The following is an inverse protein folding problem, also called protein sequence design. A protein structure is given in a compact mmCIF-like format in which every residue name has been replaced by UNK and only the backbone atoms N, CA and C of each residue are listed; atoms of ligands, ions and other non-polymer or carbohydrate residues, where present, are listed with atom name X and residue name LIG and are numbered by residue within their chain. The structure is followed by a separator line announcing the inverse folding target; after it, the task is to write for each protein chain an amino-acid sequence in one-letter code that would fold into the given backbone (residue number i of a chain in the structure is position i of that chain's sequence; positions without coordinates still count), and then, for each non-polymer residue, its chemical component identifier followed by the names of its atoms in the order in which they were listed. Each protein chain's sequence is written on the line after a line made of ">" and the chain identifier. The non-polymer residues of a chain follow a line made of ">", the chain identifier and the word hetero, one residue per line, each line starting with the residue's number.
data_IF_882399289761
#
_entry.id   IF_882399289761
#
_cell.length_a   1.000
_cell.length_b   1.000
_cell.length_c   1.000
_cell.angle_alpha   90.00
_cell.angle_beta   90.00
_cell.angle_gamma   90.00
#
_symmetry.space_group_name_H-M   'P 1'
#
loop_
_entity.id
_entity.type
_entity.pdbx_description
1 polymer ?
#
# COMPACT_ATOMS: atom_id res chain seq x y z
N UNK A 1 -10.76 7.21 -15.80
CA UNK A 1 -10.87 7.55 -14.22
C UNK A 1 -10.28 8.98 -14.31
N UNK A 2 -10.63 9.98 -13.15
CA UNK A 2 -10.20 11.11 -13.68
C UNK A 2 -9.36 11.76 -12.53
N UNK A 3 -8.46 12.62 -12.24
CA UNK A 3 -7.73 13.30 -11.74
C UNK A 3 -7.72 14.47 -11.68
N UNK A 4 -7.86 15.10 -10.30
CA UNK A 4 -7.86 16.62 -10.10
C UNK A 4 -7.10 17.68 -9.19
N UNK A 5 -7.32 18.80 -9.10
CA UNK A 5 -6.49 19.60 -8.48
C UNK A 5 -4.86 19.94 -9.40
N UNK A 6 -4.40 19.79 -8.06
CA UNK A 6 -2.40 19.43 -8.54
C UNK A 6 -2.05 18.12 -8.78
N UNK A 7 -2.98 17.41 -9.03
CA UNK A 7 -2.70 16.02 -9.40
C UNK A 7 -3.09 15.76 -11.33
N UNK A 8 -4.21 16.45 -11.67
CA UNK A 8 -4.12 16.46 -12.95
C UNK A 8 -3.44 15.54 -13.76
N UNK A 9 -2.17 15.57 -13.92
CA UNK A 9 -0.99 15.28 -14.97
C UNK A 9 -0.58 13.72 -13.74
N UNK A 10 -0.98 13.79 -12.69
CA UNK A 10 0.04 12.66 -11.87
C UNK A 10 -0.47 11.28 -12.15
N UNK A 11 0.23 10.52 -11.68
CA UNK A 11 -0.24 8.94 -11.05
C UNK A 11 -1.76 8.95 -10.31
N UNK A 12 -2.65 8.16 -11.04
CA UNK A 12 -3.69 8.07 -10.03
C UNK A 12 -3.64 7.46 -8.93
N UNK A 13 -3.48 7.93 -7.50
CA UNK A 13 -3.14 7.64 -6.45
C UNK A 13 -4.45 6.93 -5.19
N UNK A 14 -4.14 6.43 -4.44
CA UNK A 14 -5.21 6.10 -3.76
C UNK A 14 -4.69 4.83 -2.63
N UNK A 15 -4.90 4.19 -1.39
CA UNK A 15 -4.75 3.24 -0.58
C UNK A 15 -5.92 2.62 -0.07
N UNK A 16 -5.19 1.30 0.70
CA UNK A 16 -5.90 0.46 1.17
C UNK A 16 -4.74 0.72 3.06
N UNK A 17 -5.62 1.48 3.69
CA UNK A 17 -4.74 1.74 4.93
C UNK A 17 -4.89 0.62 6.43
N UNK A 18 -4.51 -0.07 6.58
CA UNK A 18 -4.16 -0.89 7.67
C UNK A 18 -3.90 -1.05 8.74
N UNK A 19 -4.23 -1.50 10.14
CA UNK A 19 -3.82 -1.25 11.38
C UNK A 19 -4.16 0.35 11.83
N UNK A 20 -4.85 1.27 11.24
CA UNK A 20 -4.83 2.36 11.85
C UNK A 20 -5.86 2.78 12.81
N UNK A 21 -4.46 3.31 13.76
CA UNK A 21 -4.68 3.92 15.37
C UNK A 21 -4.70 5.31 15.30
N UNK A 22 -5.02 6.10 16.25
CA UNK A 22 -4.64 7.52 16.95
C UNK A 22 -6.63 8.32 16.42
N UNK A 23 -5.63 9.41 15.87
CA UNK A 23 -6.81 10.60 15.58
C UNK A 23 -7.26 10.46 14.24
N UNK A 24 -8.40 10.93 13.86
CA UNK A 24 -8.94 10.70 12.24
C UNK A 24 -8.01 12.16 11.98
N UNK A 25 -7.51 12.26 11.10
CA UNK A 25 -7.31 13.37 10.29
C UNK A 25 -5.99 13.32 11.15
N UNK A 26 -5.52 12.56 12.33
CA UNK A 26 -4.10 12.60 12.63
C UNK A 26 -2.81 13.04 11.78
N UNK A 27 -2.67 13.03 10.18
CA UNK A 27 -2.01 13.18 9.49
C UNK A 27 -2.75 14.51 8.81
N UNK A 28 -1.83 15.29 9.10
CA UNK A 28 -2.46 16.60 8.02
C UNK A 28 -3.99 16.93 7.65
N UNK A 29 -4.67 16.44 8.82
CA UNK A 29 -6.18 16.77 8.99
C UNK A 29 -7.40 15.73 7.74
N UNK A 30 -5.82 14.64 7.28
CA UNK A 30 -6.79 13.89 6.32
C UNK A 30 -6.92 12.21 6.23
N UNK A 31 -5.61 11.75 7.14
CA UNK A 31 -5.75 10.27 7.44
C UNK A 31 -5.29 10.09 8.64
N UNK A 32 -6.35 9.00 9.15
CA UNK A 32 -5.47 8.59 10.39
C UNK A 32 -4.19 7.68 10.21
N UNK A 33 -3.29 7.98 11.12
CA UNK A 33 -1.95 6.97 11.08
C UNK A 33 -2.07 5.52 11.06
N UNK A 34 -1.46 4.52 10.22
CA UNK A 34 -1.59 3.45 9.91
C UNK A 34 -0.70 3.26 9.00
N UNK A 35 -0.73 1.74 8.13
CA UNK A 35 0.25 0.99 7.70
C UNK A 35 -0.33 0.85 5.99
N UNK A 36 0.10 1.37 4.77
CA UNK A 36 -0.59 1.44 3.74
C UNK A 36 -0.32 0.20 2.96
N UNK A 37 -1.32 -0.21 2.04
CA UNK A 37 -1.02 -0.76 1.32
C UNK A 37 -1.42 -0.19 -0.11
N UNK A 38 -0.60 0.65 -1.15
CA UNK A 38 -0.30 1.40 -1.84
C UNK A 38 -0.98 0.76 -2.87
N UNK A 39 -2.40 2.03 -3.77
CA UNK A 39 -2.70 1.78 -4.81
C UNK A 39 -2.94 3.10 -5.71
N UNK A 40 -1.62 2.65 -6.40
CA UNK A 40 -0.83 4.20 -7.49
C UNK A 40 -0.71 3.05 -8.83
N UNK A 41 -0.54 4.07 -9.63
CA UNK A 41 -0.16 3.27 -10.91
C UNK A 41 1.34 3.49 -10.94
N UNK A 42 1.81 2.03 -11.45
CA UNK A 42 2.93 1.38 -11.43
C UNK A 42 3.29 1.29 -10.24
N UNK A 43 3.05 1.56 -8.86
CA UNK A 43 3.56 0.89 -7.33
C UNK A 43 2.08 0.28 -6.55
N UNK A 44 1.40 -0.46 -7.39
CA UNK A 44 0.63 -1.08 -6.66
C UNK A 44 1.05 -2.60 -5.48
N UNK A 45 0.75 -2.08 -4.62
CA UNK A 45 1.07 -2.72 -3.73
C UNK A 45 2.77 -2.64 -2.76
N UNK A 46 3.11 -1.56 -2.90
CA UNK A 46 3.92 -0.92 -1.97
C UNK A 46 3.94 -1.04 -0.78
N UNK A 47 4.28 -0.77 0.55
CA UNK A 47 4.24 -0.64 1.47
C UNK A 47 4.62 1.24 2.21
N UNK A 48 3.86 1.67 3.04
CA UNK A 48 3.91 3.01 3.42
C UNK A 48 3.75 3.15 4.85
N UNK A 49 4.45 3.74 5.74
CA UNK A 49 3.54 4.25 6.93
C UNK A 49 3.69 5.65 7.18
N UNK A 50 2.01 5.98 7.08
CA UNK A 50 1.82 6.89 7.17
C UNK A 50 1.85 7.47 8.27
N UNK A 51 2.23 8.19 8.69
CA UNK A 51 2.43 8.65 10.02
C UNK A 51 1.65 9.62 11.06
N UNK A 52 1.55 9.92 11.67
CA UNK A 52 0.48 10.90 13.08
C UNK A 52 0.49 11.08 14.24
N UNK A 53 -0.76 12.08 14.33
CA UNK A 53 -0.57 12.02 16.15
C UNK A 53 -2.04 11.38 16.44
N UNK A 54 -2.19 11.31 17.61
CA UNK A 54 -3.31 10.56 18.46
C UNK A 54 -3.85 11.72 18.98
N UNK A 55 -5.46 11.14 19.53
CA UNK A 55 -6.15 12.56 19.95
C UNK A 55 -5.77 13.67 20.84
N UNK A 56 -4.56 13.58 21.87
CA UNK A 56 -3.85 14.72 22.54
C UNK A 56 -2.32 15.11 21.60
N UNK A 57 -2.43 14.94 20.67
CA UNK A 57 -1.55 15.38 19.85
C UNK A 57 0.26 14.48 19.58
N UNK A 58 -0.14 13.69 20.38
CA UNK A 58 1.10 12.92 20.29
C UNK A 58 1.86 11.79 19.36
N UNK A 59 3.00 11.88 18.62
CA UNK A 59 2.95 10.68 17.70
C UNK A 59 2.49 9.40 17.96
N UNK A 60 2.20 8.89 17.28
CA UNK A 60 1.68 7.36 16.96
C UNK A 60 3.11 6.67 16.74
N UNK A 61 3.41 5.90 17.38
CA UNK A 61 5.02 4.82 16.69
C UNK A 61 4.20 4.07 15.44
N UNK A 62 5.26 4.01 14.49
CA UNK A 62 4.69 3.09 13.78
C UNK A 62 5.80 2.13 13.13
N UNK A 63 5.96 1.05 12.42
CA UNK A 63 6.75 0.40 12.45
C UNK A 63 6.53 -0.87 11.76
N UNK A 64 7.32 -1.60 10.74
CA UNK A 64 6.89 -2.99 10.03
C UNK A 64 8.62 -3.54 9.45
N UNK A 65 8.74 -5.03 9.59
CA UNK A 65 10.03 -5.46 9.25
C UNK A 65 9.47 -5.89 7.74
N UNK A 66 10.52 -5.82 7.10
CA UNK A 66 10.09 -6.72 5.30
C UNK A 66 11.76 -7.11 5.33
N UNK A 67 11.74 -8.34 4.33
CA UNK A 67 12.65 -8.82 3.16
C UNK A 67 13.02 -8.25 2.03
N UNK A 68 13.88 -7.55 2.55
CA UNK A 68 14.62 -6.70 1.11
C UNK A 68 15.67 -6.79 0.82
N UNK A 69 15.62 -6.11 -0.70
CA UNK A 69 16.64 -5.61 -1.60
C UNK A 69 16.84 -4.47 -1.88
N UNK A 70 17.72 -3.78 -2.85
CA UNK A 70 17.52 -2.40 -3.43
C UNK A 70 17.83 -2.53 -4.97
N UNK A 71 17.01 -1.89 -5.44
CA UNK A 71 16.90 -1.20 -6.71
C UNK A 71 18.02 -1.30 -7.30
N UNK A 72 18.79 -0.66 -8.89
CA UNK A 72 19.45 -0.17 -9.39
C UNK A 72 20.02 1.05 -8.60
N UNK A 73 19.13 2.40 -8.45
CA UNK A 73 19.10 3.73 -7.73
C UNK A 73 18.93 3.78 -6.19
N UNK A 74 18.89 2.46 -5.72
CA UNK A 74 19.26 2.05 -4.26
C UNK A 74 17.75 2.23 -3.23
N UNK A 75 16.89 2.36 -3.65
CA UNK A 75 15.25 2.13 -3.62
C UNK A 75 15.14 0.80 -3.02
N UNK A 76 14.44 0.99 -2.07
CA UNK A 76 14.35 -0.13 -0.79
C UNK A 76 12.81 -0.68 -1.76
N UNK A 77 13.29 -2.12 -2.49
CA UNK A 77 12.41 -3.13 -3.04
C UNK A 77 11.95 -4.40 -1.94
N UNK A 78 10.58 -4.82 -1.67
CA UNK A 78 11.01 -6.29 -1.08
C UNK A 78 11.62 -7.04 -2.20
N UNK A 79 11.69 -7.97 -1.06
CA UNK A 79 12.42 -9.19 -2.05
C UNK A 79 12.30 -10.62 -1.08
N UNK A 80 11.36 -11.74 -1.44
CA UNK A 80 11.32 -13.19 -0.83
C UNK A 80 12.74 -13.71 -0.43
N UNK A 81 12.87 -14.01 1.10
CA UNK A 81 14.19 -14.38 1.36
C UNK A 81 15.44 -13.18 1.70
N UNK A 82 15.23 -11.96 1.16
CA UNK A 82 16.03 -10.99 1.55
C UNK A 82 16.18 -10.74 2.53
N UNK A 83 17.45 -9.91 3.11
CA UNK A 83 17.85 -9.20 4.49
C UNK A 83 16.57 -8.53 4.98
N UNK A 84 16.46 -9.27 6.19
CA UNK A 84 15.04 -8.37 7.13
C UNK A 84 15.78 -7.04 7.59
N UNK A 85 14.73 -6.17 7.15
CA UNK A 85 15.04 -4.63 7.47
C UNK A 85 14.00 -4.24 8.16
N UNK A 86 13.54 -3.62 9.60
CA UNK A 86 12.82 -2.59 10.28
C UNK A 86 12.76 -1.48 9.83
N UNK A 87 11.52 -0.88 9.43
CA UNK A 87 11.68 0.84 9.07
C UNK A 87 10.67 1.00 10.43
N UNK A 88 10.98 2.23 10.83
CA UNK A 88 10.19 3.11 11.77
C UNK A 88 9.88 4.39 11.13
N UNK A 89 9.45 5.63 11.96
CA UNK A 89 9.16 7.01 11.61
C UNK A 89 10.63 7.69 11.57
N UNK A 90 11.69 6.61 12.25
CA UNK A 90 13.28 7.34 12.38
C UNK A 90 13.83 7.10 10.91
N UNK A 91 13.33 6.21 10.39
CA UNK A 91 14.58 5.89 9.03
C UNK A 91 13.48 5.32 8.10
N UNK A 92 12.27 6.24 7.96
CA UNK A 92 11.03 5.90 6.76
C UNK A 92 11.50 5.57 5.50
N UNK A 93 11.09 4.74 5.03
CA UNK A 93 11.15 4.44 3.69
C UNK A 93 9.88 3.77 3.11
N UNK A 94 9.92 4.37 1.68
CA UNK A 94 8.61 3.57 0.83
C UNK A 94 9.56 1.61 0.59
N UNK A 95 8.18 0.76 0.62
CA UNK A 95 9.10 -0.73 0.28
C UNK A 95 8.14 -0.98 -0.71
N UNK A 96 9.68 -0.74 -2.46
CA UNK A 96 8.50 -0.92 -3.17
C UNK A 96 8.19 -2.42 -3.53
N UNK A 97 7.47 -2.92 -4.28
CA UNK A 97 6.99 -4.47 -4.53
C UNK A 97 8.32 -4.68 -5.49
N UNK A 98 8.47 -5.69 -5.53
CA UNK A 98 9.62 -6.31 -6.19
C UNK A 98 9.69 -6.37 -7.87
N UNK A 99 8.74 -6.09 -8.62
CA UNK A 99 8.73 -5.47 -9.78
C UNK A 99 8.45 -4.59 -10.08
N UNK A 100 8.41 -3.06 -9.52
CA UNK A 100 8.38 -1.77 -9.52
C UNK A 100 9.57 -1.13 -10.71
N UNK A 101 9.03 -0.68 -11.33
CA UNK A 101 9.70 -0.36 -12.42
C UNK A 101 11.08 0.70 -11.68
N UNK A 102 12.01 0.59 -11.78
CA UNK A 102 13.14 2.03 -11.37
C UNK A 102 12.95 3.07 -12.02
N UNK A 103 12.89 3.40 -13.25
CA UNK A 103 12.64 4.42 -14.08
C UNK A 103 10.73 4.67 -13.79
N UNK A 104 10.35 4.47 -12.84
CA UNK A 104 9.06 4.94 -12.36
C UNK A 104 8.61 6.88 -12.12
N UNK A 105 7.80 6.81 -12.54
CA UNK A 105 7.20 8.59 -12.77
C UNK A 105 6.35 8.60 -12.43
N UNK A 106 6.28 9.85 -11.34
CA UNK A 106 4.79 10.45 -11.20
C UNK A 106 3.71 11.01 -12.25
N UNK A 107 3.42 10.34 -13.16
CA UNK A 107 3.16 10.65 -14.51
C UNK A 107 1.75 10.10 -14.82
N UNK A 108 0.09 10.73 -15.08
CA UNK A 108 -0.62 9.78 -15.67
C UNK A 108 -0.40 8.82 -16.26
N UNK A 109 -0.81 7.53 -16.21
CA UNK A 109 -0.88 6.47 -16.84
C UNK A 109 0.33 5.41 -16.63
N UNK A 110 0.86 5.91 -15.77
CA UNK A 110 2.74 5.21 -15.81
C UNK A 110 2.61 3.75 -15.81
N UNK A 111 3.15 3.25 -16.62
CA UNK A 111 3.04 1.39 -16.21
C UNK A 111 4.71 1.23 -16.46
N UNK A 112 4.93 0.48 -15.44
CA UNK A 112 6.13 -0.29 -15.49
C UNK A 112 5.93 -1.65 -16.50
N UNK A 113 7.34 -2.13 -16.63
CA UNK A 113 7.52 -3.58 -17.50
C UNK A 113 6.97 -4.76 -17.11
N UNK A 114 6.67 -4.55 -15.34
CA UNK A 114 6.65 -5.46 -14.65
C UNK A 114 5.47 -5.62 -13.97
N UNK A 115 4.77 -4.66 -13.99
CA UNK A 115 2.95 -4.12 -13.30
C UNK A 115 1.92 -5.64 -13.62
N UNK A 116 1.66 -5.72 -12.51
CA UNK A 116 0.55 -7.04 -12.42
C UNK A 116 -0.68 -6.13 -11.94
N UNK A 117 -1.33 -4.82 -11.49
CA UNK A 117 -2.44 -4.12 -11.83
C UNK A 117 -2.68 -4.29 -13.39
N UNK A 118 -4.15 -4.36 -13.56
CA UNK A 118 -4.62 -4.18 -14.90
C UNK A 118 -4.57 -2.91 -14.98
N UNK A 119 -4.72 -2.84 -16.63
CA UNK A 119 -4.50 -2.01 -17.42
C UNK A 119 -5.88 -0.68 -17.18
N UNK A 120 -5.37 0.64 -17.30
CA UNK A 120 -6.41 1.89 -16.79
C UNK A 120 -7.99 1.41 -17.63
N UNK A 121 -8.82 1.46 -16.64
CA UNK A 121 -10.87 1.19 -16.73
C UNK A 121 -10.50 -0.27 -17.05
N UNK A 122 -9.93 -1.02 -16.54
CA UNK A 122 -10.07 -2.55 -16.25
C UNK A 122 -9.80 -2.98 -14.41
N UNK A 123 -10.60 -3.74 -13.97
CA UNK A 123 -11.00 -3.88 -12.18
C UNK A 123 -9.50 -4.88 -12.01
N UNK A 124 -8.34 -4.24 -11.05
CA UNK A 124 -7.33 -4.70 -10.57
C UNK A 124 -8.25 -5.60 -8.83
N UNK A 125 -7.90 -6.62 -8.94
CA UNK A 125 -7.92 -6.97 -7.33
C UNK A 125 -6.80 -7.14 -6.68
N UNK A 126 -7.16 -6.71 -5.35
CA UNK A 126 -6.04 -6.40 -4.12
C UNK A 126 -6.67 -7.85 -3.18
N UNK A 127 -5.69 -8.48 -2.28
CA UNK A 127 -6.14 -8.74 -1.33
C UNK A 127 -4.93 -8.34 -0.13
N UNK A 128 -5.51 -8.07 1.21
CA UNK A 128 -4.24 -7.71 1.68
C UNK A 128 -4.61 -8.82 3.17
N UNK A 129 -3.53 -9.33 2.82
CA UNK A 129 -4.15 -10.35 4.19
C UNK A 129 -3.17 -10.31 5.57
N UNK A 130 -3.94 -9.61 7.07
CA UNK A 130 -3.35 -9.09 7.89
C UNK A 130 -3.37 -10.40 9.05
N UNK A 131 -2.55 -10.56 9.57
CA UNK A 131 -2.63 -11.80 10.78
C UNK A 131 -1.72 -11.30 11.57
N UNK A 132 -2.57 -10.03 12.53
CA UNK A 132 -1.70 -9.40 13.47
C UNK A 132 -0.76 -8.35 13.00
N UNK A 133 0.94 -8.47 13.09
CA UNK A 133 1.73 -8.14 12.90
C UNK A 133 2.84 -8.72 11.09
N UNK A 134 1.83 -9.74 10.95
CA UNK A 134 2.53 -10.46 9.17
C UNK A 134 1.24 -9.95 8.58
N UNK A 135 1.59 -8.90 7.48
CA UNK A 135 0.73 -8.19 6.40
C UNK A 135 1.35 -8.58 5.13
N UNK A 136 0.34 -9.55 4.29
CA UNK A 136 0.64 -10.08 2.49
C UNK A 136 0.03 -9.41 1.52
N UNK A 137 0.47 -8.82 0.85
CA UNK A 137 -0.19 -7.80 0.00
C UNK A 137 0.30 -8.80 -1.66
N UNK A 138 -1.49 -9.16 -2.34
CA UNK A 138 -1.62 -9.73 -3.41
C UNK A 138 -2.23 -8.73 -4.09
N UNK A 139 -1.69 -8.44 -5.72
CA UNK A 139 -2.14 -7.79 -6.55
C UNK A 139 -2.54 -8.52 -8.14
N UNK A 140 -3.73 -8.79 -8.18
CA UNK A 140 -4.02 -9.78 -8.89
C UNK A 140 -4.09 -11.11 -9.04
N UNK A 141 -3.62 -11.94 -7.24
CA UNK A 141 -3.17 -12.92 -7.13
C UNK A 141 -1.58 -13.45 -6.99
N UNK A 142 -0.50 -12.19 -7.59
CA UNK A 142 0.58 -12.00 -7.59
C UNK A 142 1.16 -11.41 -5.98
N UNK A 143 1.86 -12.24 -5.22
CA UNK A 143 2.28 -11.60 -4.22
C UNK A 143 3.46 -10.65 -4.55
N UNK A 144 2.75 -9.54 -4.07
CA UNK A 144 3.62 -8.59 -4.37
C UNK A 144 4.87 -7.84 -2.95
N UNK A 145 4.24 -8.13 -2.02
CA UNK A 145 5.22 -7.37 -0.64
C UNK A 145 4.32 -8.30 0.37
N UNK A 146 5.70 -8.32 1.58
CA UNK A 146 5.24 -9.06 2.68
C UNK A 146 6.07 -8.04 3.84
N UNK A 147 5.27 -8.02 4.81
CA UNK A 147 5.78 -7.28 6.36
C UNK A 147 5.21 -7.87 7.42
N UNK A 148 6.24 -7.80 8.44
CA UNK A 148 6.83 -8.45 10.01
C UNK A 148 6.25 -7.68 10.89
N UNK A 149 5.97 -8.33 12.20
CA UNK A 149 6.35 -7.66 13.07
C UNK A 149 5.87 -6.19 12.78
N UNK A 150 4.99 -6.20 12.56
CA UNK A 150 4.48 -4.55 12.14
C UNK A 150 3.85 -4.00 13.39
N UNK A 151 3.84 -2.72 13.68
CA UNK A 151 3.39 -1.83 14.82
C UNK A 151 2.52 -0.75 14.23
N UNK A 152 1.36 -0.80 14.45
CA UNK A 152 0.44 -1.63 15.02
C UNK A 152 -0.01 -2.86 14.44
N UNK A 153 -0.64 -4.03 15.63
CA UNK A 153 -0.83 -5.32 15.06
C UNK A 153 -2.23 -5.41 14.69
N UNK A 154 -3.13 -4.09 15.03
CA UNK A 154 -4.78 -4.19 14.88
C UNK A 154 -5.33 -2.32 14.35
N UNK A 155 -6.30 -2.31 14.17
CA UNK A 155 -6.66 -1.05 14.13
C UNK A 155 -7.97 -1.01 13.08
N UNK A 156 -8.71 0.59 12.83
CA UNK A 156 -9.25 0.64 11.61
C UNK A 156 -8.78 0.21 10.16
N UNK A 157 -9.59 0.01 8.88
CA UNK A 157 -9.43 0.26 7.81
C UNK A 157 -9.98 1.77 7.43
N UNK A 158 -8.93 2.16 6.58
CA UNK A 158 -9.86 3.41 5.61
C UNK A 158 -9.32 2.58 4.17
N UNK A 159 -9.77 3.84 3.41
CA UNK A 159 -10.23 4.08 1.91
C UNK A 159 -9.36 5.10 1.79
N UNK A 160 -8.26 5.53 1.28
CA UNK A 160 -7.87 7.00 1.17
C UNK A 160 -7.93 6.66 -0.91
N UNK A 161 -8.18 8.27 -1.28
CA UNK A 161 -8.00 8.99 -2.59
C UNK A 161 -7.16 9.87 -2.47
N UNK A 162 -6.19 10.16 -3.33
CA UNK A 162 -5.59 11.58 -3.74
C UNK A 162 -5.70 12.50 -4.99
N UNK A 163 -7.09 12.60 -4.59
CA UNK A 163 -7.25 13.57 -5.85
C UNK A 163 -7.42 12.89 -7.27
N UNK A 164 -7.82 11.51 -7.21
CA UNK A 164 -8.11 10.75 -8.40
C UNK A 164 -9.08 9.67 -7.79
N UNK A 165 -9.99 9.63 -8.74
CA UNK A 165 -11.42 8.69 -9.03
C UNK A 165 -10.80 7.51 -8.77
N UNK A 166 -11.23 6.92 -7.40
CA UNK A 166 -11.64 4.89 -6.85
C UNK A 166 -12.47 4.83 -7.11
N UNK A 167 -13.06 3.49 -8.24
CA UNK A 167 -14.05 2.92 -7.96
C UNK A 167 -13.92 1.61 -7.72
N UNK A 168 -14.61 0.50 -6.55
CA UNK A 168 -14.72 -0.18 -6.12
C UNK A 168 -15.92 -0.91 -6.19
N UNK A 169 -15.96 -2.30 -7.08
CA UNK A 169 -17.16 -2.52 -7.04
C UNK A 169 -17.22 -4.13 -5.80
N UNK A 170 -16.51 -4.36 -5.10
CA UNK A 170 -16.57 -5.37 -4.11
C UNK A 170 -15.52 -5.26 -3.51
N UNK A 171 -16.37 -5.26 -1.90
CA UNK A 171 -15.30 -4.57 -0.55
C UNK A 171 -16.24 -5.66 0.38
N UNK A 172 -15.05 -6.66 0.76
CA UNK A 172 -15.36 -8.30 1.33
C UNK A 172 -14.27 -7.77 2.53
N UNK A 173 -14.42 -7.90 3.63
CA UNK A 173 -13.43 -8.58 4.83
C UNK A 173 -14.05 -9.48 5.83
N UNK A 174 -12.99 -10.48 5.22
CA UNK A 174 -12.95 -11.84 5.99
C UNK A 174 -12.38 -12.21 6.90
N UNK A 175 -12.88 -13.36 8.14
CA UNK A 175 -11.74 -13.74 9.43
C UNK A 175 -10.54 -14.30 8.32
N UNK A 176 -9.23 -14.67 9.15
CA UNK A 176 -8.07 -15.39 8.16
C UNK A 176 -8.53 -16.85 8.30
N UNK A 177 -8.45 -16.85 7.03
CA UNK A 177 -8.60 -18.15 6.46
C UNK A 177 -9.92 -18.40 6.02
N UNK A 178 -11.03 -17.97 6.04
CA UNK A 178 -12.71 -17.96 5.48
C UNK A 178 -12.92 -17.35 4.39
N UNK A 179 -11.63 -16.12 4.01
CA UNK A 179 -12.26 -15.48 2.68
C UNK A 179 -11.53 -16.55 1.36
N UNK A 180 -11.60 -15.43 0.25
CA UNK A 180 -11.06 -16.22 -1.32
C UNK A 180 -9.43 -16.04 -1.08
N UNK A 181 -8.91 -17.43 -1.49
CA UNK A 181 -7.72 -16.75 -2.14
C UNK A 181 -7.51 -15.78 -2.91
N UNK A 182 -6.23 -15.83 -3.02
CA UNK A 182 -5.75 -14.42 -3.84
C UNK A 182 -5.98 -14.98 -5.06
N UNK A 183 -6.26 -14.10 -6.23
CA UNK A 183 -6.57 -14.48 -7.17
C UNK A 183 -6.54 -13.25 -8.73
N UNK A 184 -6.50 -13.59 -9.80
CA UNK A 184 -6.64 -12.36 -10.51
C UNK A 184 -8.34 -11.48 -10.80
N UNK A 185 -8.32 -10.72 -10.94
CA UNK A 185 -10.07 -9.97 -11.27
C UNK A 185 -10.19 -10.47 -12.57
N UNK A 186 -11.98 -10.37 -12.37
CA UNK A 186 -12.60 -11.20 -13.19
C UNK A 186 -13.04 -9.64 -14.35
N UNK A 187 -12.48 -9.22 -15.32
CA UNK A 187 -12.57 -8.60 -16.44
C UNK A 187 -13.93 -8.93 -16.92
N UNK A 188 -14.71 -9.12 -16.67
CA UNK A 188 -16.18 -9.71 -17.56
C UNK A 188 -17.03 -8.60 -18.36
#
# INVERSE_FOLDING_TARGET
>A
MRTWGNRIDRTKDSGLLVHSIGADGGYNGIWMPSIEAQIIEGGFGDFILVSGNDNDGNPVPLSLTSETARDRDGEVIWKEGGKRETFNLRNRRRINWYGRDPDWKDVLGFRGKHDVESPDGQWTRMDVICDGGHIRIFVNGVKVNEAFDSFPTYGRLQLQTELAECFVRRWELWPLGKGPKPAPAKND
#
